data_IF_961357791426
#
_entry.id   IF_961357791426
#
_cell.length_a   1.000
_cell.length_b   1.000
_cell.length_c   1.000
_cell.angle_alpha   90.00
_cell.angle_beta   90.00
_cell.angle_gamma   90.00
#
_symmetry.space_group_name_H-M   'P 1'
#
loop_
_entity.id
_entity.type
_entity.pdbx_description
1 polymer ?
#
# COMPACT_ATOMS: atom_id res chain seq x y z
N UNK A 1 15.65 -31.32 -15.76
CA UNK A 1 14.56 -31.10 -15.42
C UNK A 1 14.53 -31.08 -14.25
N UNK A 2 14.84 -29.67 -13.61
CA UNK A 2 14.84 -29.28 -11.95
C UNK A 2 13.04 -28.94 -11.12
N UNK A 3 12.86 -29.66 -10.83
CA UNK A 3 11.41 -29.46 -10.37
C UNK A 3 11.75 -27.86 -8.96
N UNK A 4 10.97 -27.17 -9.39
CA UNK A 4 10.79 -25.78 -8.81
C UNK A 4 10.11 -26.53 -7.61
N UNK A 5 10.74 -26.13 -6.34
CA UNK A 5 9.84 -26.39 -5.21
C UNK A 5 9.67 -25.36 -4.94
N UNK A 6 7.97 -25.05 -4.85
CA UNK A 6 7.57 -24.22 -4.34
C UNK A 6 7.82 -23.58 -2.95
N UNK A 7 8.17 -22.59 -2.83
CA UNK A 7 8.60 -22.25 -0.92
C UNK A 7 7.17 -22.27 -0.88
N UNK A 8 6.51 -22.67 0.30
CA UNK A 8 5.34 -22.74 1.07
C UNK A 8 5.28 -21.46 1.86
N UNK A 9 4.69 -20.30 2.08
CA UNK A 9 4.41 -19.54 2.61
C UNK A 9 3.55 -19.55 3.34
N UNK A 10 3.84 -19.73 4.77
CA UNK A 10 2.39 -19.79 5.66
C UNK A 10 1.66 -18.48 5.71
N UNK A 11 1.92 -17.05 5.29
CA UNK A 11 1.21 -16.27 5.15
C UNK A 11 -0.08 -16.21 3.99
N UNK A 12 0.12 -17.40 3.00
CA UNK A 12 -0.75 -17.68 1.95
C UNK A 12 -2.08 -18.14 2.42
N UNK A 13 -1.79 -18.84 4.07
CA UNK A 13 -2.95 -19.71 4.13
C UNK A 13 -4.54 -19.16 4.73
N UNK A 14 -4.31 -18.04 5.18
CA UNK A 14 -5.73 -16.96 5.03
C UNK A 14 -6.22 -17.05 3.78
N UNK A 15 -5.34 -16.56 3.21
CA UNK A 15 -6.16 -15.93 1.83
C UNK A 15 -6.39 -17.12 1.04
N UNK A 16 -5.93 -17.82 0.90
CA UNK A 16 -6.05 -19.34 0.39
C UNK A 16 -7.94 -19.75 1.07
N UNK A 17 -7.96 -19.89 2.46
CA UNK A 17 -9.07 -19.96 2.90
C UNK A 17 -10.09 -18.38 2.70
N UNK A 18 -9.77 -17.97 2.94
CA UNK A 18 -10.92 -16.53 2.12
C UNK A 18 -10.77 -16.85 0.80
N UNK A 19 -10.28 -17.16 0.01
CA UNK A 19 -10.93 -17.31 -1.89
C UNK A 19 -11.68 -18.54 -2.01
N UNK A 20 -11.69 -19.22 -1.22
CA UNK A 20 -11.81 -20.94 -1.23
C UNK A 20 -13.56 -20.44 -1.35
N UNK A 21 -14.07 -21.69 -1.82
CA UNK A 21 -15.83 -22.11 -1.98
C UNK A 21 -15.67 -22.66 -0.62
N UNK A 22 -17.37 -21.83 -0.54
CA UNK A 22 -18.34 -22.45 1.19
C UNK A 22 -18.10 -23.57 1.80
N UNK A 23 -17.91 -24.65 0.63
CA UNK A 23 -17.47 -26.11 1.05
C UNK A 23 -16.08 -26.50 1.33
N UNK A 24 -15.47 -26.17 0.55
CA UNK A 24 -13.99 -26.11 1.13
C UNK A 24 -13.33 -25.57 2.49
N UNK A 25 -14.06 -24.41 2.74
CA UNK A 25 -13.88 -23.79 3.97
C UNK A 25 -14.58 -24.23 5.04
N UNK A 26 -15.72 -25.36 4.87
CA UNK A 26 -16.28 -25.26 5.77
C UNK A 26 -15.38 -26.52 6.36
N UNK A 27 -14.70 -27.61 5.64
CA UNK A 27 -14.23 -28.89 5.30
C UNK A 27 -13.13 -28.39 5.83
N UNK A 28 -11.98 -27.50 5.72
CA UNK A 28 -10.92 -27.21 6.36
C UNK A 28 -11.08 -26.67 7.61
N UNK A 29 -12.33 -26.21 8.46
CA UNK A 29 -12.29 -25.53 9.25
C UNK A 29 -12.58 -26.50 10.39
N UNK A 30 -13.74 -27.73 9.41
CA UNK A 30 -13.91 -28.65 10.47
C UNK A 30 -12.63 -29.59 10.55
N UNK A 31 -11.57 -30.08 9.82
CA UNK A 31 -10.79 -30.40 10.01
C UNK A 31 -9.24 -29.86 10.96
N UNK A 32 -9.38 -28.53 10.77
CA UNK A 32 -8.57 -28.09 11.83
C UNK A 32 -9.48 -28.02 13.26
N UNK A 33 -10.16 -28.40 13.56
CA UNK A 33 -11.38 -28.42 14.88
C UNK A 33 -10.97 -29.57 15.21
N UNK A 34 -10.89 -30.74 14.67
CA UNK A 34 -11.33 -32.00 14.64
C UNK A 34 -10.20 -32.91 15.32
N UNK A 35 -9.03 -31.97 14.22
CA UNK A 35 -7.57 -32.34 14.99
C UNK A 35 -7.04 -31.58 16.13
N UNK A 36 -7.33 -30.48 16.53
CA UNK A 36 -7.11 -29.77 17.48
C UNK A 36 -7.75 -30.39 18.80
N UNK A 37 -9.02 -30.71 18.84
CA UNK A 37 -9.67 -31.94 19.46
C UNK A 37 -9.09 -32.86 19.80
N UNK A 38 -8.78 -33.76 19.24
CA UNK A 38 -8.33 -34.89 18.95
C UNK A 38 -6.24 -34.50 19.77
N UNK A 39 -5.55 -33.95 19.48
CA UNK A 39 -4.41 -33.70 20.06
C UNK A 39 -4.77 -32.78 21.51
N UNK A 40 -5.93 -32.32 21.77
CA UNK A 40 -6.59 -31.77 23.05
C UNK A 40 -6.51 -32.86 24.12
N UNK A 41 -7.31 -33.94 23.65
CA UNK A 41 -7.41 -35.26 24.29
C UNK A 41 -6.20 -35.92 24.57
N UNK A 42 -5.54 -36.17 24.00
CA UNK A 42 -4.14 -36.63 24.32
C UNK A 42 -3.15 -35.95 25.21
N UNK A 43 -3.06 -34.69 25.29
CA UNK A 43 -2.59 -33.98 25.85
C UNK A 43 -3.02 -33.29 27.47
N UNK A 44 -4.25 -33.60 27.26
CA UNK A 44 -5.40 -33.30 28.49
C UNK A 44 -5.64 -31.91 28.33
N UNK A 45 -5.50 -31.32 30.35
CA UNK A 45 -5.72 -30.06 30.47
C UNK A 45 -5.56 -29.14 29.90
N UNK A 46 -3.74 -29.28 30.52
CA UNK A 46 -3.48 -28.36 29.93
C UNK A 46 -2.66 -27.58 28.53
N UNK A 47 -3.42 -28.34 27.62
CA UNK A 47 -3.16 -28.27 26.19
C UNK A 47 -4.27 -26.58 25.82
N UNK A 48 -5.14 -27.10 26.64
CA UNK A 48 -6.12 -25.80 26.28
C UNK A 48 -5.92 -24.61 26.57
N UNK A 49 -5.60 -24.70 28.12
CA UNK A 49 -4.74 -23.46 28.70
C UNK A 49 -3.81 -22.72 27.76
N UNK A 50 -2.73 -23.89 27.26
CA UNK A 50 -1.74 -23.12 26.31
C UNK A 50 -2.23 -22.43 25.36
N UNK A 51 -3.28 -23.28 24.51
CA UNK A 51 -3.93 -23.12 23.29
C UNK A 51 -4.80 -21.72 23.94
N UNK A 52 -5.67 -21.48 24.66
CA UNK A 52 -6.23 -20.59 25.15
C UNK A 52 -5.43 -19.75 25.06
N UNK A 53 -4.42 -19.60 25.99
CA UNK A 53 -3.38 -18.01 26.07
C UNK A 53 -2.84 -17.74 25.04
N UNK A 54 -2.21 -18.62 24.14
CA UNK A 54 -1.47 -17.99 22.86
C UNK A 54 -2.54 -17.42 21.95
N UNK A 55 -3.98 -18.17 21.92
CA UNK A 55 -5.21 -17.43 20.95
C UNK A 55 -5.56 -16.14 21.78
N UNK A 56 -5.27 -15.96 23.09
CA UNK A 56 -5.90 -15.26 23.75
C UNK A 56 -4.72 -13.32 23.45
N UNK A 57 -3.30 -14.12 23.22
CA UNK A 57 -2.29 -12.94 23.00
C UNK A 57 -2.40 -12.48 21.69
N UNK A 58 -2.87 -13.50 20.77
CA UNK A 58 -2.92 -13.28 19.08
C UNK A 58 -4.46 -12.43 18.70
N UNK A 59 -5.07 -12.60 19.81
CA UNK A 59 -6.70 -12.09 19.65
C UNK A 59 -5.91 -10.39 20.51
N UNK A 60 -5.69 -10.33 21.57
CA UNK A 60 -5.01 -9.03 21.85
C UNK A 60 -4.20 -8.32 20.83
N UNK A 61 -3.26 -9.16 20.23
CA UNK A 61 -2.17 -8.32 18.91
C UNK A 61 -3.52 -7.72 18.04
N UNK A 62 -4.13 -8.29 17.35
CA UNK A 62 -4.95 -8.16 16.48
C UNK A 62 -5.97 -6.95 17.17
N UNK A 63 -6.65 -7.27 18.18
CA UNK A 63 -7.40 -6.09 19.09
C UNK A 63 -6.67 -4.68 19.33
N UNK A 64 -5.37 -4.53 19.31
CA UNK A 64 -4.35 -2.96 19.55
C UNK A 64 -4.12 -3.21 18.23
N UNK A 65 -3.78 -3.73 16.74
CA UNK A 65 -4.09 -3.21 16.07
C UNK A 65 -5.71 -2.59 15.05
N UNK A 66 -6.48 -3.62 15.61
CA UNK A 66 -7.96 -3.04 14.89
C UNK A 66 -8.10 -1.55 16.02
N UNK A 67 -7.71 -1.67 17.23
CA UNK A 67 -8.14 -0.21 18.30
C UNK A 67 -7.76 0.83 17.30
N UNK A 68 -7.05 0.74 16.86
CA UNK A 68 -6.76 2.06 15.83
C UNK A 68 -7.59 2.21 14.99
N UNK A 69 -8.57 1.72 14.36
CA UNK A 69 -9.26 1.92 13.41
C UNK A 69 -10.22 2.48 13.95
N UNK A 70 -10.68 1.76 15.71
CA UNK A 70 -11.86 2.35 16.35
C UNK A 70 -11.70 3.73 16.49
N UNK A 71 -10.32 4.41 17.31
CA UNK A 71 -9.66 5.76 17.41
C UNK A 71 -10.72 6.37 16.08
N UNK A 72 -10.05 6.17 15.04
CA UNK A 72 -10.42 6.90 13.94
C UNK A 72 -11.97 6.94 13.73
N UNK A 73 -12.76 5.82 13.84
CA UNK A 73 -14.27 5.92 14.18
C UNK A 73 -14.71 7.20 14.97
N UNK A 74 -14.23 6.98 16.25
CA UNK A 74 -14.54 7.83 17.26
C UNK A 74 -14.50 9.06 17.37
N UNK A 75 -13.20 9.29 16.56
CA UNK A 75 -12.40 11.08 16.71
C UNK A 75 -13.28 11.66 15.88
N UNK A 76 -13.88 11.41 14.88
CA UNK A 76 -14.61 12.34 13.59
C UNK A 76 -15.66 12.87 14.43
N UNK A 77 -14.78 14.19 14.63
CA UNK A 77 -16.53 15.17 14.65
C UNK A 77 -17.04 15.56 13.46
N UNK A 78 -17.93 14.24 12.98
CA UNK A 78 -18.54 14.49 11.88
C UNK A 78 -20.02 15.18 12.05
N UNK A 79 -20.24 16.59 11.39
CA UNK A 79 -21.55 16.71 11.32
C UNK A 79 -22.71 15.88 11.20
N UNK A 80 -23.91 16.27 11.60
CA UNK A 80 -24.81 15.23 11.51
C UNK A 80 -25.47 14.66 10.26
N UNK A 81 -24.73 15.15 8.94
CA UNK A 81 -25.50 15.15 7.15
C UNK A 81 -24.90 14.17 6.73
N UNK A 82 -23.95 13.16 6.62
CA UNK A 82 -22.92 12.46 5.39
C UNK A 82 -22.51 10.80 6.18
N UNK A 83 -24.26 10.05 6.78
CA UNK A 83 -23.84 8.83 5.91
C UNK A 83 -22.47 7.99 5.92
N UNK A 84 -22.74 6.63 6.90
CA UNK A 84 -22.59 5.55 7.04
C UNK A 84 -20.49 5.35 6.73
N UNK A 85 -20.47 4.15 7.92
CA UNK A 85 -19.35 3.61 7.94
C UNK A 85 -18.63 2.98 6.46
N UNK A 86 -19.60 3.17 5.51
CA UNK A 86 -19.41 2.49 4.04
C UNK A 86 -19.04 3.43 3.01
N UNK A 87 -19.15 4.97 3.44
CA UNK A 87 -19.41 6.03 2.48
C UNK A 87 -17.60 6.49 3.26
N UNK A 88 -17.22 6.73 4.41
CA UNK A 88 -16.09 6.74 4.63
C UNK A 88 -15.30 5.70 4.17
N UNK A 89 -15.50 4.15 3.69
CA UNK A 89 -14.34 3.27 3.87
C UNK A 89 -14.43 3.37 2.44
N UNK A 90 -15.96 3.90 1.45
CA UNK A 90 -15.87 4.08 -0.02
C UNK A 90 -14.73 5.03 0.09
N UNK A 91 -14.65 6.08 0.06
CA UNK A 91 -14.43 7.26 -0.03
C UNK A 91 -12.85 6.90 0.37
N UNK A 92 -12.16 6.23 1.12
CA UNK A 92 -10.78 6.09 1.59
C UNK A 92 -10.96 4.97 0.53
N UNK A 93 -11.16 4.07 0.06
CA UNK A 93 -11.04 3.04 -1.35
C UNK A 93 -10.89 3.87 -2.32
N UNK A 94 -11.89 4.32 -2.71
CA UNK A 94 -11.60 5.63 -3.85
C UNK A 94 -10.07 6.47 -3.56
N UNK A 95 -9.87 6.99 -2.62
CA UNK A 95 -8.71 7.73 -2.63
C UNK A 95 -7.76 6.95 -2.43
N UNK A 96 -7.28 5.71 -2.35
CA UNK A 96 -6.21 4.70 -2.46
C UNK A 96 -6.45 4.14 -3.81
N UNK A 97 -7.56 4.07 -4.85
CA UNK A 97 -6.85 3.75 -6.07
C UNK A 97 -6.88 5.03 -6.60
N UNK A 98 -7.01 5.84 -6.97
CA UNK A 98 -6.56 7.59 -7.02
C UNK A 98 -5.16 7.35 -6.90
N UNK A 99 -4.70 7.25 -5.58
CA UNK A 99 -3.32 7.20 -5.20
C UNK A 99 -2.40 6.35 -6.31
N UNK A 100 -3.06 5.23 -6.05
CA UNK A 100 -2.44 3.73 -6.94
C UNK A 100 -2.40 4.05 -8.25
N UNK A 101 -3.06 4.81 -8.90
CA UNK A 101 -3.79 4.79 -10.50
C UNK A 101 -2.54 6.30 -10.55
N UNK A 102 -2.23 7.31 -9.81
CA UNK A 102 -1.63 8.04 -9.79
C UNK A 102 -0.08 7.61 -9.79
N UNK A 103 0.28 6.80 -8.45
CA UNK A 103 1.93 6.76 -8.22
C UNK A 103 1.87 5.65 -9.99
N UNK A 104 1.45 4.73 -10.17
CA UNK A 104 1.81 4.15 -11.69
C UNK A 104 1.86 5.22 -12.51
N UNK A 105 1.25 6.05 -12.56
CA UNK A 105 1.36 6.93 -14.06
C UNK A 105 2.72 8.05 -13.70
N UNK A 106 3.07 8.48 -12.28
CA UNK A 106 3.96 8.93 -11.89
C UNK A 106 5.61 8.19 -12.07
N UNK A 107 5.44 6.80 -12.05
CA UNK A 107 6.23 5.61 -12.23
C UNK A 107 6.69 5.34 -13.69
N UNK A 108 5.66 5.74 -14.55
CA UNK A 108 5.46 5.57 -16.00
C UNK A 108 6.26 6.71 -16.78
N UNK A 109 6.07 8.03 -15.89
CA UNK A 109 6.61 9.30 -16.66
C UNK A 109 8.32 9.35 -15.92
N UNK A 110 8.50 9.28 -14.96
CA UNK A 110 9.95 8.59 -14.21
C UNK A 110 10.95 7.73 -15.40
N UNK A 111 10.34 6.81 -15.64
CA UNK A 111 10.80 5.65 -16.57
C UNK A 111 11.01 6.16 -17.58
N UNK A 112 10.17 6.84 -18.36
CA UNK A 112 10.29 7.51 -19.66
C UNK A 112 11.19 9.06 -19.79
N UNK A 113 11.15 9.48 -19.04
CA UNK A 113 12.12 10.25 -18.34
C UNK A 113 13.87 10.05 -18.33
N UNK A 114 13.74 9.17 -17.56
CA UNK A 114 14.78 8.08 -16.83
C UNK A 114 15.54 7.62 -18.56
N UNK A 115 14.85 7.32 -19.49
CA UNK A 115 15.10 6.74 -20.67
C UNK A 115 15.89 8.12 -21.75
N UNK A 116 15.75 9.46 -21.46
CA UNK A 116 16.09 10.15 -22.29
C UNK A 116 17.73 10.73 -21.58
N UNK A 117 18.27 10.86 -22.40
CA UNK A 117 19.90 11.35 -21.85
C UNK A 117 19.99 12.25 -20.60
N UNK A 118 18.84 13.38 -20.75
CA UNK A 118 18.35 14.47 -19.83
C UNK A 118 18.38 13.75 -18.44
N UNK A 119 17.18 12.94 -18.35
CA UNK A 119 16.76 12.42 -17.21
C UNK A 119 17.48 11.11 -16.45
N UNK A 120 18.35 10.53 -17.16
CA UNK A 120 19.24 9.53 -17.14
C UNK A 120 20.10 10.26 -16.08
N UNK A 121 20.89 10.99 -16.75
CA UNK A 121 21.74 11.85 -16.34
C UNK A 121 21.61 12.76 -15.01
N UNK A 122 20.06 13.28 -14.80
CA UNK A 122 19.91 13.43 -13.63
C UNK A 122 19.58 12.24 -12.29
N UNK A 123 19.18 11.24 -12.70
CA UNK A 123 18.58 10.27 -11.74
C UNK A 123 19.95 9.44 -11.71
N UNK A 124 21.29 9.53 -12.40
CA UNK A 124 22.12 8.31 -12.17
C UNK A 124 23.39 9.31 -11.36
N UNK A 125 23.47 10.36 -12.16
CA UNK A 125 24.75 11.42 -11.41
C UNK A 125 24.27 12.02 -10.27
N UNK A 126 23.18 12.97 -10.30
CA UNK A 126 22.21 13.68 -9.25
C UNK A 126 21.75 12.59 -8.13
N UNK A 127 20.98 11.68 -8.42
CA UNK A 127 20.09 10.86 -7.82
C UNK A 127 20.69 9.49 -6.99
N UNK A 128 21.73 9.26 -7.49
CA UNK A 128 22.55 8.08 -7.58
C UNK A 128 22.15 6.98 -8.02
N UNK A 129 21.11 6.79 -8.65
CA UNK A 129 20.32 5.89 -9.01
C UNK A 129 20.57 4.94 -10.62
N UNK A 130 21.88 4.66 -10.53
CA UNK A 130 22.53 3.53 -11.26
C UNK A 130 21.96 2.28 -11.86
N UNK A 131 20.87 2.09 -11.49
CA UNK A 131 20.12 0.93 -12.49
C UNK A 131 18.79 1.22 -12.21
N UNK A 132 18.70 2.21 -12.73
CA UNK A 132 16.79 3.02 -13.22
C UNK A 132 15.78 1.84 -13.61
N UNK A 133 16.36 0.99 -14.28
CA UNK A 133 15.40 -0.41 -14.58
C UNK A 133 14.90 -1.51 -13.61
N UNK A 134 15.89 -1.52 -12.70
CA UNK A 134 16.01 -2.13 -11.50
C UNK A 134 15.40 -1.59 -10.39
N UNK A 135 14.65 -0.41 -10.58
CA UNK A 135 14.36 0.78 -9.75
C UNK A 135 13.04 0.05 -8.89
N UNK A 136 13.18 -0.31 -7.43
CA UNK A 136 12.10 -0.49 -6.42
C UNK A 136 11.21 0.36 -6.11
N UNK A 137 10.04 0.61 -6.32
CA UNK A 137 8.95 1.92 -5.93
C UNK A 137 8.26 0.85 -4.97
N UNK A 138 8.08 1.96 -3.75
CA UNK A 138 7.58 1.70 -2.72
C UNK A 138 5.96 1.82 -2.72
N UNK A 139 5.02 1.47 -1.84
CA UNK A 139 4.60 2.00 -1.59
C UNK A 139 3.87 3.61 -1.36
N UNK A 140 3.09 4.50 -2.13
CA UNK A 140 2.75 5.69 -1.33
C UNK A 140 2.56 5.44 0.22
N UNK A 141 3.41 6.76 0.95
CA UNK A 141 3.29 6.68 2.06
C UNK A 141 2.44 7.88 2.74
N UNK A 142 2.57 8.78 1.64
CA UNK A 142 1.71 10.38 1.92
C UNK A 142 1.05 10.56 0.88
N UNK A 143 -0.61 10.37 1.35
CA UNK A 143 -1.76 11.19 0.22
C UNK A 143 -2.27 12.20 0.59
N UNK A 144 -2.22 12.94 -0.13
CA UNK A 144 -3.20 14.49 0.10
C UNK A 144 -3.78 14.50 -0.97
N UNK A 145 -5.26 15.26 -0.12
CA UNK A 145 -6.30 15.32 -1.19
C UNK A 145 -6.46 16.54 -0.56
N UNK A 146 -6.73 17.64 -1.83
CA UNK A 146 -7.17 19.10 -1.47
C UNK A 146 -7.99 19.46 -2.80
N UNK A 147 -9.62 20.07 -2.02
CA UNK A 147 -10.42 20.55 -3.07
C UNK A 147 -10.01 21.82 -3.49
N UNK A 148 -9.58 22.62 -4.37
CA UNK A 148 -9.33 23.43 -5.28
C UNK A 148 -10.32 23.78 -6.19
N UNK A 149 -10.74 25.02 -5.53
CA UNK A 149 -11.59 26.00 -6.23
C UNK A 149 -10.41 26.54 -7.58
N UNK A 150 -10.66 26.43 -8.95
CA UNK A 150 -9.95 26.82 -10.32
C UNK A 150 -11.21 27.18 -11.10
N UNK A 151 -11.38 28.25 -11.18
CA UNK A 151 -12.41 29.17 -12.19
C UNK A 151 -14.12 28.57 -12.19
N UNK A 152 -14.51 28.60 -10.27
CA UNK A 152 -15.71 28.70 -9.87
C UNK A 152 -16.23 26.45 -10.22
N UNK A 153 -14.85 26.19 -10.88
CA UNK A 153 -15.02 24.53 -10.68
C UNK A 153 -14.35 23.84 -9.91
N UNK A 154 -15.11 22.82 -8.82
CA UNK A 154 -14.44 22.45 -7.64
C UNK A 154 -13.75 21.18 -8.41
N UNK A 155 -12.29 21.66 -8.51
CA UNK A 155 -11.52 20.41 -8.92
C UNK A 155 -10.68 20.02 -7.46
N UNK A 156 -10.64 18.17 -7.54
CA UNK A 156 -10.06 17.88 -6.28
C UNK A 156 -8.56 17.58 -7.01
N UNK A 157 -7.55 17.97 -6.29
CA UNK A 157 -6.19 17.43 -6.34
C UNK A 157 -5.68 16.59 -5.80
N UNK A 158 -5.06 15.52 -6.23
CA UNK A 158 -4.69 14.37 -5.52
C UNK A 158 -2.61 14.54 -5.63
N UNK A 159 -2.39 14.30 -4.19
CA UNK A 159 -1.21 14.26 -3.90
C UNK A 159 -0.80 13.48 -3.14
N UNK A 160 0.63 12.40 -3.87
CA UNK A 160 1.50 11.10 -3.36
C UNK A 160 2.11 11.20 -3.40
N UNK A 161 3.05 10.99 -2.26
CA UNK A 161 5.02 10.78 -2.29
C UNK A 161 4.90 9.34 -1.86
N UNK A 162 5.79 8.86 -2.20
CA UNK A 162 6.71 7.27 -2.38
C UNK A 162 7.79 7.15 -2.54
N UNK A 163 8.57 6.56 -2.28
CA UNK A 163 10.26 6.31 -2.36
C UNK A 163 10.15 4.93 -3.71
N UNK A 164 11.47 5.57 -4.29
CA UNK A 164 12.15 4.59 -4.90
C UNK A 164 13.64 4.35 -4.70
N UNK A 165 13.67 2.84 -4.59
CA UNK A 165 15.11 2.56 -4.32
C UNK A 165 15.66 1.56 -5.51
N UNK A 166 17.28 1.73 -5.60
CA UNK A 166 17.63 0.65 -6.33
C UNK A 166 18.20 -0.20 -5.50
N UNK A 167 17.90 -1.25 -6.14
CA UNK A 167 18.09 -2.93 -5.33
C UNK A 167 19.49 -3.20 -5.41
N UNK A 168 20.34 -2.55 -6.17
CA UNK A 168 21.78 -2.95 -6.80
C UNK A 168 22.34 -2.76 -5.78
N UNK A 169 22.51 -1.08 -5.53
CA UNK A 169 23.49 -0.44 -4.76
C UNK A 169 22.96 0.31 -4.00
N UNK A 170 21.92 -0.41 -2.77
CA UNK A 170 21.65 -0.17 -1.44
C UNK A 170 22.81 0.77 -0.39
N UNK A 171 23.54 1.30 -1.16
CA UNK A 171 25.23 2.32 -0.30
C UNK A 171 24.46 3.74 0.72
N UNK A 172 24.90 4.20 0.81
CA UNK A 172 24.39 4.91 2.24
C UNK A 172 24.49 6.56 1.01
N UNK A 173 25.56 6.59 -0.26
CA UNK A 173 25.60 7.68 -0.30
C UNK A 173 24.68 8.05 -1.94
N UNK A 174 23.86 7.20 -2.18
CA UNK A 174 22.64 7.22 -3.46
C UNK A 174 22.33 6.06 -3.45
N UNK A 175 20.98 6.47 -4.08
CA UNK A 175 20.54 4.70 -4.82
C UNK A 175 19.06 5.16 -3.67
N UNK A 176 18.53 5.73 -3.83
CA UNK A 176 17.34 6.38 -2.94
C UNK A 176 16.59 7.97 -3.33
N UNK A 177 15.23 7.34 -3.86
CA UNK A 177 14.65 9.08 -3.72
C UNK A 177 13.35 9.23 -3.85
N UNK A 178 13.05 10.37 -3.27
CA UNK A 178 11.62 10.59 -2.83
C UNK A 178 11.05 10.95 -4.25
N UNK A 179 9.86 10.26 -4.51
CA UNK A 179 8.82 10.85 -6.06
C UNK A 179 7.64 11.57 -5.02
N UNK A 180 7.02 12.74 -5.84
CA UNK A 180 6.04 13.95 -5.55
C UNK A 180 5.22 13.62 -6.49
N UNK A 181 4.16 13.16 -6.76
CA UNK A 181 3.44 13.26 -7.59
C UNK A 181 1.91 14.30 -7.54
N UNK A 182 1.68 14.57 -8.42
CA UNK A 182 0.42 15.82 -8.30
C UNK A 182 -0.71 15.60 -9.55
N UNK A 183 -2.18 15.33 -9.77
CA UNK A 183 -2.69 15.13 -10.15
C UNK A 183 -3.94 15.77 -10.22
N UNK A 184 -4.96 16.02 -11.05
CA UNK A 184 -6.31 16.96 -10.90
C UNK A 184 -7.60 15.56 -11.41
N UNK A 185 -8.54 15.45 -10.48
CA UNK A 185 -9.50 15.02 -11.05
C UNK A 185 -10.58 15.86 -11.14
N UNK A 186 -11.05 15.84 -12.60
CA UNK A 186 -11.98 16.72 -13.27
C UNK A 186 -13.10 16.25 -13.23
N UNK A 187 -14.11 16.90 -11.89
CA UNK A 187 -15.33 16.41 -11.91
C UNK A 187 -16.31 16.01 -13.30
N UNK A 188 -16.83 15.18 -13.21
CA UNK A 188 -17.38 14.59 -14.63
C UNK A 188 -16.99 13.70 -15.38
N UNK A 189 -15.66 13.50 -15.25
CA UNK A 189 -15.21 12.25 -16.06
C UNK A 189 -14.38 11.13 -14.64
N UNK A 190 -15.25 10.02 -14.56
CA UNK A 190 -15.32 9.11 -13.37
C UNK A 190 -13.32 8.67 -13.59
N UNK A 191 -12.68 9.03 -14.56
CA UNK A 191 -11.83 7.95 -14.61
C UNK A 191 -9.95 8.55 -15.21
N UNK A 192 -10.46 9.68 -15.51
CA UNK A 192 -9.37 10.44 -15.86
C UNK A 192 -8.50 11.26 -14.85
N UNK A 193 -7.27 11.12 -14.42
CA UNK A 193 -6.59 11.46 -13.73
C UNK A 193 -5.97 12.10 -14.37
N UNK A 194 -5.48 13.33 -14.35
CA UNK A 194 -4.64 14.02 -15.01
C UNK A 194 -3.41 14.90 -14.65
N UNK A 195 -2.19 13.80 -14.86
CA UNK A 195 -0.55 14.27 -14.30
C UNK A 195 -0.70 15.72 -14.34
N UNK A 196 -0.35 16.72 -13.70
CA UNK A 196 -0.12 17.98 -13.24
C UNK A 196 1.40 18.19 -13.00
N UNK A 197 2.52 17.43 -12.01
CA UNK A 197 3.55 17.53 -11.82
C UNK A 197 3.94 16.47 -11.66
N UNK A 198 5.37 16.28 -11.90
CA UNK A 198 6.02 15.19 -11.01
C UNK A 198 7.65 15.76 -10.81
N UNK A 199 7.86 15.01 -9.46
CA UNK A 199 9.10 15.73 -8.68
C UNK A 199 9.71 14.34 -8.38
N UNK A 200 11.01 14.34 -8.35
CA UNK A 200 12.09 13.86 -8.01
C UNK A 200 13.17 14.26 -6.97
N UNK A 201 13.32 14.00 -5.76
CA UNK A 201 14.37 14.52 -4.80
C UNK A 201 15.11 12.99 -4.25
N UNK A 202 16.09 13.70 -3.41
CA UNK A 202 16.89 12.50 -2.66
C UNK A 202 17.03 12.97 -1.24
N UNK A 203 16.77 13.47 -0.55
CA UNK A 203 16.45 14.51 0.88
C UNK A 203 17.51 14.30 1.46
N UNK A 204 18.33 15.78 1.49
CA UNK A 204 19.75 15.54 2.03
C UNK A 204 20.63 15.20 1.16
N UNK A 205 20.61 15.24 0.04
CA UNK A 205 21.41 14.90 -0.83
C UNK A 205 21.42 15.74 -2.58
N UNK A 206 19.93 15.90 -2.79
CA UNK A 206 20.05 16.56 -4.05
C UNK A 206 18.47 17.45 -3.38
N UNK A 207 18.44 18.52 -4.61
CA UNK A 207 17.14 19.50 -4.44
C UNK A 207 15.89 19.04 -5.16
N UNK A 208 14.49 19.48 -4.84
CA UNK A 208 13.58 18.76 -5.92
C UNK A 208 13.74 19.16 -7.37
N UNK A 209 13.84 18.34 -8.36
CA UNK A 209 13.95 18.57 -9.38
C UNK A 209 12.48 17.74 -10.48
N UNK A 210 11.65 18.42 -11.34
CA UNK A 210 10.74 18.40 -12.04
C UNK A 210 10.71 17.66 -13.44
N UNK A 211 10.32 16.75 -13.59
CA UNK A 211 9.95 15.57 -14.65
C UNK A 211 9.29 16.09 -15.69
N UNK A 212 9.51 16.31 -16.69
CA UNK A 212 9.05 17.09 -18.10
C UNK A 212 7.72 16.27 -18.09
N UNK A 213 6.39 16.50 -18.00
CA UNK A 213 5.14 15.29 -18.72
C UNK A 213 5.11 15.46 -19.92
#
# INVERSE_FOLDING_TARGET
QQQQIRAFSWWRIPVYIATASKGKRRLAALGTASGLFAIGSILGPAFWIVLGGSAALVSWRVWRATSHWWDIIQNSNLAPAANSLFGLLRSQVGSHRAAEQLRQLAIDQVLSWGATEQGHRALVDELGMDHIRDLVYFPAHSIRTSDTDINGKKKKMVEVEFWAQDNRTADYRGGSCVIRASAVVEEGRKEHLRLQDVRVSAPGWHAEESVPL
#
